data_IF_392531139013
#
_entry.id   IF_392531139013
#
_cell.length_a   1.000
_cell.length_b   1.000
_cell.length_c   1.000
_cell.angle_alpha   90.00
_cell.angle_beta   90.00
_cell.angle_gamma   90.00
#
_symmetry.space_group_name_H-M   'P 1'
#
loop_
_entity.id
_entity.type
_entity.pdbx_description
1 polymer ?
#
# COMPACT_ATOMS: atom_id res chain seq x y z
N UNK A 1 -1.50 14.82 -2.17
CA UNK A 1 -0.72 14.21 -1.49
C UNK A 1 0.21 13.25 -1.63
N UNK A 2 0.91 12.36 -1.78
CA UNK A 2 1.32 10.89 -1.95
C UNK A 2 0.58 9.64 -1.29
N UNK A 3 -0.42 8.94 -1.71
CA UNK A 3 -0.96 7.60 -0.44
C UNK A 3 0.33 6.78 -1.34
N UNK A 4 -0.10 5.46 -0.42
CA UNK A 4 0.59 4.04 -0.16
C UNK A 4 -0.29 2.79 -0.06
N UNK A 5 -0.79 2.36 -0.75
CA UNK A 5 -2.19 1.41 0.11
C UNK A 5 -1.54 0.10 0.16
N UNK A 6 -1.51 -0.15 1.48
CA UNK A 6 -1.14 -1.53 2.22
C UNK A 6 -1.96 -2.67 1.52
N UNK A 7 -1.78 -4.17 0.78
CA UNK A 7 -2.21 -5.07 0.56
C UNK A 7 -3.27 -5.37 1.39
N UNK A 8 -3.09 -5.22 2.87
CA UNK A 8 -4.24 -5.48 4.03
C UNK A 8 -5.48 -4.40 3.46
N UNK A 9 -5.61 -2.96 2.86
CA UNK A 9 -6.83 -2.37 2.58
C UNK A 9 -7.04 -2.49 1.02
N UNK A 10 -6.97 -3.91 0.75
CA UNK A 10 -7.28 -3.77 -0.97
C UNK A 10 -8.62 -4.39 -1.07
N UNK A 11 -9.48 -5.07 -0.52
CA UNK A 11 -10.82 -5.02 0.00
C UNK A 11 -11.69 -3.77 0.26
N UNK A 12 -10.80 -3.11 0.36
CA UNK A 12 -11.59 -1.31 0.73
C UNK A 12 -11.03 -0.17 -0.60
N UNK A 13 -10.37 -0.65 -1.60
CA UNK A 13 -10.19 0.08 -2.68
C UNK A 13 -11.14 0.93 -3.08
N UNK A 14 -12.44 0.59 -3.86
CA UNK A 14 -13.05 1.31 -4.13
C UNK A 14 -13.89 2.51 -3.12
N UNK A 15 -13.82 2.65 -1.73
CA UNK A 15 -13.80 3.67 -0.78
C UNK A 15 -12.80 4.29 -0.57
N UNK A 16 -11.61 3.58 -0.72
CA UNK A 16 -10.25 4.43 -0.78
C UNK A 16 -10.38 5.55 -2.20
N UNK A 17 -10.46 4.87 -3.70
CA UNK A 17 -10.43 5.54 -4.47
C UNK A 17 -11.29 6.74 -4.34
N UNK A 18 -12.79 6.47 -3.98
CA UNK A 18 -13.84 7.48 -3.77
C UNK A 18 -13.56 8.50 -2.95
N UNK A 19 -12.90 8.22 -1.53
CA UNK A 19 -12.70 8.79 -0.21
C UNK A 19 -11.34 10.21 -1.02
N UNK A 20 -10.41 9.70 -1.66
CA UNK A 20 -8.99 10.14 -1.99
C UNK A 20 -8.90 9.98 -3.36
N UNK A 21 -9.46 11.04 -4.41
CA UNK A 21 -9.89 10.67 -5.89
C UNK A 21 -9.02 11.86 -6.26
N UNK A 22 -8.88 12.76 -5.86
CA UNK A 22 -7.52 13.88 -5.72
C UNK A 22 -6.10 13.77 -5.50
N UNK A 23 -5.78 12.52 -5.04
CA UNK A 23 -4.13 12.19 -4.79
C UNK A 23 -3.99 11.31 -5.55
N UNK A 24 -2.39 11.07 -5.08
CA UNK A 24 -1.73 10.44 -6.13
C UNK A 24 -1.33 9.07 -5.48
N UNK A 25 -2.31 8.07 -6.01
CA UNK A 25 -2.31 6.83 -5.62
C UNK A 25 -1.36 5.75 -6.22
N UNK A 26 -0.69 5.38 -5.05
CA UNK A 26 0.50 4.20 -5.61
C UNK A 26 0.10 2.97 -4.75
N UNK A 27 0.61 1.69 -6.08
CA UNK A 27 -0.03 0.68 -4.96
C UNK A 27 1.84 0.18 -5.55
N UNK A 28 2.13 -1.26 -4.79
CA UNK A 28 3.53 -2.14 -4.96
C UNK A 28 3.53 -3.07 -5.98
N UNK A 29 4.35 -3.76 -6.16
CA UNK A 29 4.65 -5.03 -6.71
C UNK A 29 4.31 -6.09 -6.34
N UNK A 30 4.67 -6.27 -5.26
CA UNK A 30 4.34 -7.26 -4.13
C UNK A 30 2.57 -7.21 -3.79
N UNK A 31 2.15 -6.26 -3.45
CA UNK A 31 0.86 -5.21 -3.47
C UNK A 31 -0.12 -6.22 -4.50
N UNK A 32 0.64 -6.08 -6.07
CA UNK A 32 -0.31 -6.68 -7.25
C UNK A 32 -0.25 -7.87 -6.96
N UNK A 33 0.97 -8.55 -6.59
CA UNK A 33 1.29 -10.37 -6.30
C UNK A 33 -0.55 -10.77 -5.72
N UNK A 34 -0.03 -10.37 -4.31
CA UNK A 34 -1.26 -10.27 -3.15
C UNK A 34 -2.46 -9.91 -3.99
N UNK A 35 -2.78 -8.97 -4.70
CA UNK A 35 -4.14 -9.27 -5.17
C UNK A 35 -4.55 -9.99 -6.47
N UNK A 36 -3.81 -10.33 -7.17
CA UNK A 36 -3.92 -11.61 -8.15
C UNK A 36 -3.95 -12.93 -7.04
N UNK A 37 -3.39 -13.06 -6.11
CA UNK A 37 -3.09 -14.01 -4.99
C UNK A 37 -4.65 -14.80 -4.91
N UNK A 38 -5.31 -13.88 -4.20
CA UNK A 38 -6.21 -13.76 -3.88
C UNK A 38 -7.75 -13.15 -3.92
N UNK A 39 -8.00 -13.34 -5.62
CA UNK A 39 -8.98 -13.02 -6.33
C UNK A 39 -9.13 -11.49 -6.69
N UNK A 40 -8.40 -10.24 -6.05
CA UNK A 40 -9.30 -9.07 -5.54
C UNK A 40 -8.58 -8.22 -6.90
N UNK A 41 -9.62 -7.71 -7.70
CA UNK A 41 -9.82 -6.89 -9.07
C UNK A 41 -8.76 -5.87 -8.88
N UNK A 42 -7.69 -6.12 -9.31
CA UNK A 42 -6.53 -5.27 -9.36
C UNK A 42 -6.69 -4.48 -10.96
N UNK A 43 -7.29 -4.52 -11.87
CA UNK A 43 -7.89 -4.28 -13.31
C UNK A 43 -8.17 -2.97 -13.18
N UNK A 44 -9.37 -2.84 -12.05
CA UNK A 44 -9.87 -1.55 -11.52
C UNK A 44 -8.88 -0.58 -11.02
N UNK A 45 -8.08 -1.07 -10.54
CA UNK A 45 -7.01 -0.02 -10.17
C UNK A 45 -6.62 0.18 -10.75
N UNK A 46 -6.07 -0.19 -11.83
CA UNK A 46 -4.74 0.01 -12.95
C UNK A 46 -5.41 1.05 -14.01
N UNK A 47 -6.92 0.86 -14.19
CA UNK A 47 -7.57 1.39 -15.21
C UNK A 47 -8.15 2.90 -14.51
N UNK A 48 -8.05 3.27 -13.44
CA UNK A 48 -7.74 4.44 -13.08
C UNK A 48 -6.58 5.51 -13.16
N UNK A 49 -5.39 4.94 -13.83
CA UNK A 49 -4.51 5.15 -13.34
C UNK A 49 -3.61 5.43 -12.22
N UNK A 50 -4.12 5.03 -11.50
CA UNK A 50 -2.97 3.99 -10.04
C UNK A 50 -1.56 3.61 -10.61
N UNK A 51 -0.57 4.31 -10.07
CA UNK A 51 0.86 3.68 -10.35
C UNK A 51 1.25 2.37 -9.31
N UNK A 52 1.44 2.00 -9.94
CA UNK A 52 2.81 0.64 -9.54
C UNK A 52 3.93 1.28 -9.00
N UNK A 53 4.26 0.91 -8.48
CA UNK A 53 6.07 1.26 -7.83
C UNK A 53 7.01 -0.11 -7.31
N UNK A 54 7.80 -0.09 -7.83
CA UNK A 54 8.67 -1.17 -7.77
C UNK A 54 10.55 -1.19 -7.03
N UNK A 55 10.87 -1.71 -5.97
CA UNK A 55 12.49 -1.71 -5.53
C UNK A 55 12.67 -2.70 -7.03
N UNK A 56 14.27 -1.85 -7.11
CA UNK A 56 15.09 -2.58 -8.38
C UNK A 56 15.80 -4.00 -7.45
N UNK A 57 15.68 -4.35 -6.19
CA UNK A 57 15.74 -5.24 -5.51
C UNK A 57 14.92 -5.34 -5.08
N UNK A 58 15.01 -6.85 -4.19
CA UNK A 58 14.41 -7.39 -3.16
C UNK A 58 13.61 -6.65 -2.26
N UNK A 59 13.03 -6.22 -1.49
CA UNK A 59 12.83 -5.14 -0.40
C UNK A 59 13.28 -6.34 0.73
N UNK A 60 13.42 -5.48 1.98
CA UNK A 60 13.67 -6.53 3.19
C UNK A 60 12.28 -6.06 4.23
N UNK A 61 12.24 -6.93 4.90
CA UNK A 61 11.25 -7.66 5.69
C UNK A 61 10.95 -6.30 6.71
N UNK A 62 9.66 -5.63 6.97
CA UNK A 62 9.34 -4.87 7.84
C UNK A 62 9.36 -5.74 8.93
N UNK A 63 10.20 -5.83 10.17
CA UNK A 63 9.76 -6.82 11.11
C UNK A 63 9.07 -8.38 11.33
N UNK A 64 7.93 -8.70 11.76
CA UNK A 64 7.43 -9.80 11.24
C UNK A 64 6.66 -9.55 10.12
N UNK A 65 6.08 -8.54 9.91
CA UNK A 65 4.95 -8.42 8.82
C UNK A 65 5.33 -9.34 7.53
N UNK A 66 4.48 -9.44 6.54
CA UNK A 66 4.92 -10.32 5.34
C UNK A 66 5.53 -9.20 4.23
N UNK A 67 6.33 -9.52 3.54
CA UNK A 67 7.30 -9.31 2.43
C UNK A 67 5.98 -8.21 1.46
N UNK A 68 4.83 -8.42 1.13
CA UNK A 68 3.75 -7.66 0.93
C UNK A 68 3.51 -6.20 1.41
N UNK A 69 3.40 -6.52 2.57
CA UNK A 69 3.34 -5.60 3.40
C UNK A 69 4.54 -4.71 3.79
N UNK A 70 5.65 -5.34 4.17
CA UNK A 70 6.78 -4.15 4.10
C UNK A 70 7.24 -3.70 2.74
N UNK A 71 6.71 -3.92 1.82
CA UNK A 71 7.27 -3.31 0.44
C UNK A 71 6.29 -2.01 0.74
N UNK A 72 5.03 -2.32 0.89
CA UNK A 72 4.34 -0.92 0.48
C UNK A 72 4.58 -0.08 1.97
N UNK A 73 5.06 -0.55 3.19
CA UNK A 73 5.55 0.41 4.22
C UNK A 73 6.74 0.85 3.73
N UNK A 74 8.09 0.42 2.85
CA UNK A 74 9.46 0.77 2.68
C UNK A 74 8.44 2.26 1.85
N UNK A 75 7.84 1.51 0.93
CA UNK A 75 7.67 2.56 -0.10
C UNK A 75 6.88 3.84 0.04
N UNK A 76 6.20 3.68 1.03
CA UNK A 76 5.34 5.08 1.85
C UNK A 76 6.56 5.67 2.42
N UNK A 77 7.96 5.31 3.53
CA UNK A 77 8.62 5.39 3.41
C UNK A 77 9.88 6.72 2.96
N UNK A 78 9.71 5.81 1.78
CA UNK A 78 11.20 6.48 0.77
C UNK A 78 10.29 7.64 -0.27
N UNK A 79 8.91 7.76 -0.46
CA UNK A 79 8.28 8.80 -0.67
C UNK A 79 7.81 9.88 0.01
N UNK A 80 8.01 9.57 1.55
CA UNK A 80 7.36 10.58 2.43
C UNK A 80 5.97 10.55 2.57
N UNK A 81 5.28 9.50 2.13
CA UNK A 81 3.70 9.43 1.82
C UNK A 81 3.59 9.15 3.09
N UNK A 82 1.79 8.85 2.91
CA UNK A 82 0.69 8.39 3.82
C UNK A 82 0.38 6.84 3.51
N UNK A 83 0.92 6.13 4.53
CA UNK A 83 0.05 5.01 4.32
C UNK A 83 -1.17 4.49 4.55
N UNK A 84 -2.01 4.04 3.55
CA UNK A 84 -3.29 3.57 3.87
C UNK A 84 -3.33 2.25 4.21
N UNK A 85 -3.75 1.37 5.46
CA UNK A 85 -3.89 0.44 6.11
C UNK A 85 -5.29 -0.30 6.69
N UNK A 86 -5.83 -1.59 6.76
CA UNK A 86 -6.71 -2.25 7.61
C UNK A 86 -6.04 -2.66 8.70
N UNK A 87 -4.56 -2.91 9.07
CA UNK A 87 -4.29 -3.66 10.31
C UNK A 87 -3.76 -2.90 10.82
N UNK A 88 -3.81 -2.71 12.44
CA UNK A 88 -3.40 -2.31 13.46
C UNK A 88 -1.78 -2.39 13.55
N UNK A 89 -1.49 -3.56 13.52
CA UNK A 89 0.11 -4.12 13.55
C UNK A 89 -0.02 -3.47 12.55
N UNK A 90 0.25 -3.11 11.11
CA UNK A 90 0.84 -2.48 10.10
C UNK A 90 0.80 -0.76 10.44
N UNK A 91 -0.06 -0.34 10.98
CA UNK A 91 -0.08 0.96 11.51
C UNK A 91 0.99 1.39 12.26
N UNK A 92 1.22 0.47 13.39
CA UNK A 92 2.34 -0.22 14.69
C UNK A 92 3.56 0.61 14.11
N UNK A 93 3.76 -0.83 13.04
CA UNK A 93 5.19 -0.65 12.34
C UNK A 93 5.66 0.59 11.77
N UNK A 94 4.57 0.85 10.63
CA UNK A 94 4.77 2.04 10.10
C UNK A 94 5.06 3.53 10.95
N UNK A 95 4.13 3.27 11.89
CA UNK A 95 4.50 4.67 12.79
C UNK A 95 5.70 4.54 13.10
N UNK A 96 6.22 3.62 13.94
CA UNK A 96 7.75 3.31 14.20
C UNK A 96 8.92 3.78 13.23
N UNK A 97 8.39 3.93 11.92
CA UNK A 97 9.45 4.68 11.10
C UNK A 97 9.38 6.09 10.25
N UNK A 98 8.32 6.62 11.34
CA UNK A 98 7.72 7.71 10.77
C UNK A 98 7.10 8.03 9.85
N UNK A 99 5.89 7.02 9.53
CA UNK A 99 5.16 6.79 8.24
C UNK A 99 4.17 7.58 9.06
N UNK A 100 3.13 8.45 8.28
CA UNK A 100 1.50 8.53 8.63
C UNK A 100 1.05 7.56 7.82
N UNK A 101 -0.34 7.34 8.97
CA UNK A 101 -1.17 6.22 8.67
C UNK A 101 -2.74 6.30 8.84
N UNK A 102 -3.17 6.31 7.75
CA UNK A 102 -4.43 6.21 7.86
C UNK A 102 -5.38 4.49 7.80
N UNK A 103 -5.55 4.15 8.79
CA UNK A 103 -6.64 2.74 9.17
C UNK A 103 -7.85 3.45 8.36
N UNK A 104 -8.13 2.32 7.56
CA UNK A 104 -10.04 1.66 7.39
C UNK A 104 -10.34 0.85 7.27
#
# INVERSE_FOLDING_TARGET
>A
MILVISPSAFNKIDEIIKKFNSDKIIITTYGVSYALSNNINIDKILDLGIKVMAYSHKPYQVSNLSITESEAILVARDLKATLIASDTKIKEEAEKLGISVILI
#
